data_IF_057628239300
#
_entry.id   IF_057628239300
#
_cell.length_a   1.000
_cell.length_b   1.000
_cell.length_c   1.000
_cell.angle_alpha   90.00
_cell.angle_beta   90.00
_cell.angle_gamma   90.00
#
_symmetry.space_group_name_H-M   'P 1'
#
loop_
_entity.id
_entity.type
_entity.pdbx_description
1 polymer ?
#
# COMPACT_ATOMS: atom_id res chain seq x y z
N UNK A 1 -23.66 -31.03 5.96
CA UNK A 1 -23.01 -30.51 6.54
C UNK A 1 -21.08 -30.60 6.05
N UNK A 2 -20.82 -29.81 5.10
CA UNK A 2 -19.30 -30.15 4.92
C UNK A 2 -18.63 -28.70 4.86
N UNK A 3 -17.96 -28.03 5.46
CA UNK A 3 -16.78 -27.60 5.12
C UNK A 3 -16.80 -25.85 6.14
N UNK A 4 -17.03 -26.05 7.59
CA UNK A 4 -16.58 -24.80 7.86
C UNK A 4 -15.05 -24.87 9.01
N UNK A 5 -14.61 -25.67 8.46
CA UNK A 5 -13.06 -25.99 8.79
C UNK A 5 -11.97 -25.47 8.20
N UNK A 6 -11.28 -24.47 8.47
CA UNK A 6 -10.22 -24.04 7.82
C UNK A 6 -10.29 -22.63 7.66
N UNK A 7 -11.03 -21.95 7.36
CA UNK A 7 -11.36 -20.31 6.93
C UNK A 7 -10.36 -19.86 8.39
N UNK A 8 -9.22 -19.00 7.59
CA UNK A 8 -8.24 -18.64 8.54
C UNK A 8 -9.18 -16.97 8.98
N UNK A 9 -9.16 -16.41 10.34
CA UNK A 9 -9.76 -15.56 10.72
C UNK A 9 -9.62 -14.29 10.39
N UNK A 10 -10.87 -13.79 9.65
CA UNK A 10 -10.95 -12.11 9.21
C UNK A 10 -11.05 -11.29 9.89
N UNK A 11 -10.48 -10.37 9.52
CA UNK A 11 -11.25 -9.16 10.72
C UNK A 11 -12.28 -8.86 10.87
N UNK A 12 -13.33 -9.43 10.08
CA UNK A 12 -14.94 -9.25 10.15
C UNK A 12 -15.16 -9.99 11.71
N UNK A 13 -14.73 -11.00 11.56
CA UNK A 13 -14.97 -12.01 12.78
C UNK A 13 -14.30 -11.47 14.62
N UNK A 14 -13.12 -10.63 13.89
CA UNK A 14 -12.77 -10.26 15.55
C UNK A 14 -13.25 -8.78 15.72
N UNK A 15 -14.39 -8.17 14.52
CA UNK A 15 -15.22 -6.87 15.08
C UNK A 15 -16.70 -6.61 15.54
N UNK A 16 -17.05 -8.81 14.85
CA UNK A 16 -18.15 -8.91 15.23
C UNK A 16 -17.75 -9.35 16.86
N UNK A 17 -16.95 -10.01 16.84
CA UNK A 17 -16.85 -10.69 18.56
C UNK A 17 -16.34 -9.41 19.26
N UNK A 18 -15.75 -8.30 19.41
CA UNK A 18 -15.49 -6.97 19.92
C UNK A 18 -16.01 -5.69 19.55
N UNK A 19 -16.24 -5.61 18.75
CA UNK A 19 -16.80 -4.21 18.11
C UNK A 19 -17.98 -3.50 18.63
N UNK A 20 -18.61 -4.25 19.40
CA UNK A 20 -19.69 -4.06 20.21
C UNK A 20 -19.60 -3.21 21.52
N UNK A 21 -18.54 -3.95 22.03
CA UNK A 21 -17.98 -3.65 23.72
C UNK A 21 -17.44 -2.40 23.53
N UNK A 22 -16.71 -1.85 21.44
CA UNK A 22 -15.92 -0.56 21.86
C UNK A 22 -16.48 0.32 21.33
N UNK A 23 -17.77 -0.03 20.35
CA UNK A 23 -18.90 0.99 20.75
C UNK A 23 -19.54 1.57 21.56
N UNK A 24 -20.02 0.60 22.79
CA UNK A 24 -21.06 1.04 23.65
C UNK A 24 -19.82 1.89 24.49
N UNK A 25 -18.42 1.98 24.82
CA UNK A 25 -17.85 2.69 25.47
C UNK A 25 -17.29 4.59 24.95
N UNK A 26 -18.48 4.71 23.85
CA UNK A 26 -18.14 5.90 23.51
C UNK A 26 -16.52 6.66 23.11
N UNK A 27 -15.43 5.61 22.85
CA UNK A 27 -14.20 5.87 22.49
C UNK A 27 -13.86 6.20 21.30
N UNK A 28 -14.80 5.64 20.22
CA UNK A 28 -14.73 5.68 18.76
C UNK A 28 -15.62 7.40 18.45
N UNK A 29 -14.63 8.10 17.52
CA UNK A 29 -15.14 8.76 16.34
C UNK A 29 -16.31 7.94 15.31
N UNK A 30 -17.02 8.49 14.69
CA UNK A 30 -18.43 8.52 14.06
C UNK A 30 -17.47 8.18 12.56
N UNK A 31 -15.99 8.28 12.21
CA UNK A 31 -15.66 7.44 11.18
C UNK A 31 -15.17 6.38 11.28
N UNK A 32 -14.73 6.25 12.65
CA UNK A 32 -14.20 5.19 12.97
C UNK A 32 -15.12 3.59 13.15
N UNK A 33 -16.56 4.10 13.53
CA UNK A 33 -17.26 3.21 13.80
C UNK A 33 -18.25 2.63 12.53
N UNK A 34 -18.14 4.32 11.48
CA UNK A 34 -18.34 3.65 9.85
C UNK A 34 -17.68 2.76 9.71
N UNK A 35 -16.48 2.64 9.39
CA UNK A 35 -15.43 1.87 8.91
C UNK A 35 -15.13 0.11 9.57
N UNK A 36 -15.62 -0.14 11.06
CA UNK A 36 -16.21 -0.80 11.30
C UNK A 36 -17.34 -1.36 10.84
N UNK A 37 -18.46 -0.74 10.74
CA UNK A 37 -19.93 -1.04 9.91
C UNK A 37 -19.26 -1.76 8.37
N UNK A 38 -18.75 -0.97 7.56
CA UNK A 38 -18.58 -1.37 6.49
C UNK A 38 -17.40 -2.61 6.65
N UNK A 39 -16.60 -2.63 7.45
CA UNK A 39 -15.97 -4.27 7.40
C UNK A 39 -16.42 -5.12 7.83
N UNK A 40 -17.93 -4.91 8.45
CA UNK A 40 -18.48 -5.60 9.34
C UNK A 40 -19.56 -6.39 7.77
N UNK A 41 -20.25 -5.00 7.06
CA UNK A 41 -20.92 -5.61 6.19
C UNK A 41 -20.44 -5.89 4.87
N UNK A 42 -19.13 -5.82 4.19
CA UNK A 42 -18.50 -5.98 3.13
C UNK A 42 -18.50 -7.44 2.19
N UNK A 43 -19.24 -7.65 1.48
CA UNK A 43 -19.39 -8.23 0.61
C UNK A 43 -20.48 -9.43 1.27
N UNK A 44 -21.32 -8.41 2.45
CA UNK A 44 -22.42 -9.67 2.49
C UNK A 44 -24.36 -8.96 1.92
N UNK A 45 -25.60 -9.38 2.36
CA UNK A 45 -26.13 -9.17 1.82
C UNK A 45 -27.25 -7.52 2.22
N UNK A 46 -26.46 -7.04 2.96
CA UNK A 46 -26.47 -5.83 3.37
C UNK A 46 -26.05 -4.37 2.89
N UNK A 47 -25.16 -4.87 2.02
CA UNK A 47 -24.58 -4.00 0.62
C UNK A 47 -24.91 -4.08 -0.56
N UNK A 48 -26.31 -4.81 -0.80
CA UNK A 48 -26.66 -5.03 -2.07
C UNK A 48 -25.87 -6.01 -2.80
N UNK A 49 -26.24 -6.42 -3.91
CA UNK A 49 -25.64 -7.12 -4.79
C UNK A 49 -26.08 -7.92 -6.15
N UNK A 50 -25.44 -8.39 -7.12
CA UNK A 50 -26.43 -9.07 -8.13
C UNK A 50 -26.04 -10.58 -8.38
N UNK A 51 -27.43 -11.25 -9.02
CA UNK A 51 -27.59 -12.70 -9.29
C UNK A 51 -26.90 -13.04 -10.38
N UNK A 52 -26.28 -14.05 -10.18
CA UNK A 52 -25.66 -14.62 -11.89
C UNK A 52 -26.20 -16.42 -11.55
N UNK A 53 -26.56 -16.17 -12.75
CA UNK A 53 -27.28 -17.42 -13.55
C UNK A 53 -26.16 -18.47 -14.29
N UNK A 54 -26.29 -19.61 -13.47
CA UNK A 54 -24.70 -20.53 -14.72
C UNK A 54 -25.76 -20.57 -16.53
N UNK A 55 -25.07 -20.51 -16.86
CA UNK A 55 -25.71 -20.73 -18.62
C UNK A 55 -25.55 -22.11 -18.19
N UNK A 56 -24.95 -22.73 -18.34
CA UNK A 56 -24.74 -24.70 -18.54
C UNK A 56 -25.45 -25.46 -17.47
N UNK A 57 -26.15 -24.82 -15.79
CA UNK A 57 -26.29 -25.82 -15.19
C UNK A 57 -27.64 -25.15 -14.36
N UNK A 58 -28.06 -23.53 -14.93
CA UNK A 58 -29.41 -23.17 -13.80
C UNK A 58 -28.67 -22.62 -12.44
N UNK A 59 -27.51 -23.00 -11.91
CA UNK A 59 -27.26 -22.72 -10.61
C UNK A 59 -27.17 -21.02 -10.27
N UNK A 60 -28.29 -20.71 -9.37
CA UNK A 60 -28.03 -19.00 -8.66
C UNK A 60 -27.06 -19.05 -8.24
N UNK A 61 -26.14 -18.20 -8.06
CA UNK A 61 -24.85 -17.49 -7.08
C UNK A 61 -25.34 -15.57 -7.20
N UNK A 62 -24.99 -15.63 -6.03
CA UNK A 62 -25.04 -13.78 -5.11
C UNK A 62 -23.63 -13.22 -4.92
N UNK A 63 -23.60 -12.37 -6.22
CA UNK A 63 -22.10 -11.80 -5.53
C UNK A 63 -22.20 -10.23 -4.99
N UNK A 64 -22.54 -10.05 -3.62
CA UNK A 64 -22.65 -8.95 -2.95
C UNK A 64 -21.37 -7.52 -2.89
N UNK A 65 -22.36 -6.67 -3.04
CA UNK A 65 -21.36 -5.52 -3.54
C UNK A 65 -20.05 -5.39 -2.35
N UNK A 66 -19.05 -5.10 -2.53
CA UNK A 66 -17.94 -4.54 -1.91
C UNK A 66 -18.11 -3.17 -1.07
N UNK A 67 -17.68 -2.69 0.27
CA UNK A 67 -17.49 -1.94 1.17
C UNK A 67 -17.16 -0.60 0.44
N UNK A 68 -15.85 -0.72 -0.57
CA UNK A 68 -14.81 0.57 -0.95
C UNK A 68 -14.26 1.12 0.12
N UNK A 69 -14.73 0.88 2.19
CA UNK A 69 -13.87 1.10 2.49
C UNK A 69 -12.36 1.23 2.60
N UNK A 70 -11.06 1.76 2.75
CA UNK A 70 -9.65 2.35 2.87
C UNK A 70 -9.13 1.06 3.99
N UNK A 71 -9.92 0.99 5.05
CA UNK A 71 -9.62 -0.07 6.08
C UNK A 71 -9.92 -1.54 6.15
N UNK A 72 -10.87 -1.46 5.09
CA UNK A 72 -11.19 -3.19 4.88
C UNK A 72 -10.30 -3.80 4.76
N UNK A 73 -9.91 -4.83 4.73
CA UNK A 73 -8.74 -5.72 4.29
C UNK A 73 -9.51 -6.51 2.62
N UNK A 74 -10.61 -6.59 3.22
CA UNK A 74 -11.09 -7.55 1.48
C UNK A 74 -10.89 -6.52 0.41
N UNK A 75 -11.35 -5.39 0.38
CA UNK A 75 -11.55 -4.02 -0.28
C UNK A 75 -10.11 -4.02 -0.60
N UNK A 76 -9.31 -3.65 0.33
CA UNK A 76 -7.48 -3.39 -0.21
C UNK A 76 -6.82 -4.24 -0.75
N UNK A 77 -7.32 -6.12 -0.69
CA UNK A 77 -6.15 -6.86 -0.89
C UNK A 77 -6.62 -6.47 -2.74
N UNK A 78 -8.03 -6.73 -2.95
CA UNK A 78 -8.23 -6.19 -4.71
C UNK A 78 -7.49 -5.00 -5.35
N UNK A 79 -7.97 -3.96 -4.19
CA UNK A 79 -7.03 -2.80 -4.75
C UNK A 79 -5.34 -2.72 -5.22
N UNK A 80 -5.16 -3.41 -3.99
CA UNK A 80 -3.38 -3.83 -3.61
C UNK A 80 -2.91 -4.60 -4.85
N UNK A 81 -3.43 -5.80 -5.73
CA UNK A 81 -3.66 -6.48 -6.07
C UNK A 81 -3.21 -5.64 -7.92
N UNK A 82 -4.40 -4.93 -8.31
CA UNK A 82 -4.87 -4.24 -9.21
C UNK A 82 -2.93 -3.43 -9.36
N UNK A 83 -3.40 -2.38 -7.93
CA UNK A 83 -1.87 -1.48 -8.17
C UNK A 83 -0.60 -2.18 -8.12
N UNK A 84 -0.41 -3.55 -7.87
CA UNK A 84 0.96 -4.05 -7.99
C UNK A 84 0.82 -4.16 -9.70
N UNK A 85 0.18 -4.86 -10.33
CA UNK A 85 -0.18 -5.36 -11.83
C UNK A 85 0.01 -3.85 -12.43
N UNK A 86 -0.37 -2.86 -12.45
CA UNK A 86 -0.02 -1.18 -12.92
C UNK A 86 1.50 -1.13 -12.17
N UNK A 87 1.91 -1.39 -11.33
CA UNK A 87 3.06 -0.80 -11.04
C UNK A 87 4.24 -1.92 -12.03
N UNK A 88 4.02 -3.19 -11.74
CA UNK A 88 4.70 -4.46 -12.77
C UNK A 88 5.11 -3.61 -14.07
N UNK A 89 3.59 -3.53 -15.02
CA UNK A 89 3.38 -3.30 -16.28
C UNK A 89 4.48 -1.83 -16.31
N UNK A 90 4.15 -0.77 -15.35
CA UNK A 90 4.86 0.61 -15.56
C UNK A 90 6.33 0.39 -15.30
N UNK A 91 6.95 -0.69 -14.55
CA UNK A 91 7.99 -0.68 -14.16
C UNK A 91 9.20 -0.88 -15.53
N UNK A 92 10.26 0.03 -15.02
CA UNK A 92 11.67 -0.11 -15.75
C UNK A 92 12.17 -1.73 -15.70
N UNK A 93 12.26 -2.60 -16.53
CA UNK A 93 13.49 -3.75 -16.39
C UNK A 93 14.74 -3.46 -15.72
N UNK A 94 15.00 -3.09 -15.07
CA UNK A 94 16.64 -2.94 -14.55
C UNK A 94 15.99 -3.37 -12.70
N UNK A 95 17.35 -3.73 -12.48
CA UNK A 95 17.62 -3.20 -10.78
C UNK A 95 17.25 -2.58 -10.08
N UNK A 96 16.45 -2.56 -9.31
CA UNK A 96 15.85 -1.75 -7.86
C UNK A 96 16.43 -1.96 -6.43
N UNK A 97 16.42 -1.01 -5.74
CA UNK A 97 16.73 -0.81 -4.93
C UNK A 97 16.25 -0.53 -3.70
N UNK A 98 16.02 -1.03 -2.58
CA UNK A 98 15.00 -1.12 -1.82
C UNK A 98 15.44 0.26 -0.47
N UNK A 99 15.49 1.34 -0.37
CA UNK A 99 15.81 2.02 0.70
C UNK A 99 14.33 2.74 1.18
N UNK A 100 15.41 2.64 3.12
CA UNK A 100 14.32 2.89 3.87
C UNK A 100 14.74 4.40 4.57
N UNK A 101 13.58 5.41 4.31
CA UNK A 101 13.97 6.41 5.46
C UNK A 101 13.29 6.66 6.59
N UNK A 102 14.19 6.43 7.37
CA UNK A 102 13.87 6.36 8.90
C UNK A 102 14.11 7.80 9.91
N UNK A 103 13.44 8.10 10.77
CA UNK A 103 13.48 9.46 11.89
C UNK A 103 13.54 9.20 13.25
N UNK A 104 14.60 9.95 13.78
CA UNK A 104 14.66 9.97 14.87
C UNK A 104 13.30 9.82 15.76
N UNK A 105 12.90 8.71 16.85
CA UNK A 105 11.80 8.65 17.42
C UNK A 105 11.07 10.03 18.33
N UNK A 106 12.06 10.95 18.77
CA UNK A 106 11.77 11.86 19.59
C UNK A 106 11.01 12.98 18.41
N UNK A 107 10.83 12.76 17.12
CA UNK A 107 10.36 13.66 16.12
C UNK A 107 8.80 13.34 16.14
N UNK A 108 8.60 12.01 16.66
CA UNK A 108 6.72 11.36 16.51
C UNK A 108 5.97 12.59 17.52
N UNK A 109 6.56 13.36 18.48
CA UNK A 109 5.13 13.95 19.04
C UNK A 109 4.97 15.45 17.80
N UNK A 110 6.09 15.30 17.16
CA UNK A 110 5.61 16.60 16.38
C UNK A 110 4.78 15.73 15.22
N UNK A 111 4.71 14.89 14.46
CA UNK A 111 3.41 14.13 13.81
C UNK A 111 2.33 14.14 14.63
N UNK A 112 2.51 13.49 15.96
CA UNK A 112 1.04 14.06 16.21
C UNK A 112 0.13 15.08 16.18
N UNK A 113 1.15 16.27 17.01
CA UNK A 113 0.71 17.44 16.44
C UNK A 113 0.47 17.86 14.93
N UNK A 114 0.95 17.61 14.18
CA UNK A 114 0.03 18.18 12.41
C UNK A 114 0.83 17.32 11.87
N UNK A 115 0.29 16.10 11.35
CA UNK A 115 0.66 14.82 10.60
C UNK A 115 0.58 15.50 9.23
N UNK A 116 -0.22 16.00 8.55
CA UNK A 116 -0.40 16.64 7.55
C UNK A 116 1.21 17.69 7.04
N UNK A 117 1.54 18.67 7.90
CA UNK A 117 3.08 18.84 7.77
C UNK A 117 4.29 18.09 7.94
N UNK A 118 3.90 17.24 9.08
CA UNK A 118 4.77 16.52 9.11
C UNK A 118 5.52 15.46 7.90
N UNK A 119 4.49 14.89 7.27
CA UNK A 119 4.61 13.63 6.45
C UNK A 119 5.04 14.81 5.02
N UNK A 120 4.46 16.07 4.67
CA UNK A 120 5.04 16.58 3.48
C UNK A 120 6.12 17.03 3.38
N UNK A 121 6.95 17.46 5.07
CA UNK A 121 8.44 17.46 5.25
C UNK A 121 9.32 16.63 4.86
N UNK A 122 8.99 15.01 5.18
CA UNK A 122 9.48 13.87 5.56
C UNK A 122 9.62 13.80 3.86
N UNK A 123 8.59 13.75 3.28
CA UNK A 123 8.68 13.39 1.80
C UNK A 123 9.41 13.99 0.55
N UNK A 124 9.48 15.51 1.27
CA UNK A 124 10.39 16.76 0.71
C UNK A 124 11.83 15.97 1.28
N UNK A 125 12.19 15.77 2.34
CA UNK A 125 13.55 15.61 3.06
C UNK A 125 14.33 13.95 2.22
N UNK A 126 13.22 13.15 1.97
CA UNK A 126 13.40 12.25 1.64
C UNK A 126 13.66 12.26 -0.04
N UNK A 127 12.86 13.19 -0.77
CA UNK A 127 12.71 13.44 -2.64
C UNK A 127 14.40 14.12 -2.79
N UNK A 128 14.48 15.25 -1.67
CA UNK A 128 15.77 15.61 -1.75
C UNK A 128 17.26 14.96 -1.57
N UNK A 129 17.18 14.35 -0.40
CA UNK A 129 18.12 13.17 -0.19
C UNK A 129 18.74 12.63 -1.37
N UNK A 130 17.34 11.74 -2.13
CA UNK A 130 17.61 10.96 -3.29
C UNK A 130 18.07 11.97 -4.57
N UNK A 131 17.74 12.99 -4.85
CA UNK A 131 17.91 13.40 -5.70
C UNK A 131 19.39 14.26 -5.75
N UNK A 132 19.73 14.87 -4.48
CA UNK A 132 21.24 15.29 -4.65
C UNK A 132 22.19 14.22 -4.57
N UNK A 133 21.85 12.63 -3.93
CA UNK A 133 22.68 11.99 -4.20
C UNK A 133 23.12 11.29 -5.74
N UNK A 134 21.65 10.88 -6.24
CA UNK A 134 21.79 10.68 -7.78
C UNK A 134 22.49 11.79 -8.62
N UNK A 135 22.48 12.87 -8.27
CA UNK A 135 23.25 14.47 -9.18
C UNK A 135 24.77 14.58 -9.08
N UNK A 136 24.76 13.91 -7.38
CA UNK A 136 26.07 15.03 -6.90
C UNK A 136 27.35 13.19 -7.09
N UNK A 137 26.32 11.99 -7.25
CA UNK A 137 27.32 10.66 -7.15
C UNK A 137 27.42 9.80 -9.13
N UNK A 138 26.42 10.36 -9.60
CA UNK A 138 26.17 9.90 -10.90
C UNK A 138 25.75 10.41 -11.79
N UNK A 139 25.73 12.15 -11.44
CA UNK A 139 25.34 13.38 -12.17
C UNK A 139 23.96 13.11 -13.06
N UNK A 140 22.78 11.91 -12.28
CA UNK A 140 21.49 12.06 -12.66
C UNK A 140 20.59 11.97 -12.36
N UNK A 141 18.91 12.73 -12.73
CA UNK A 141 18.05 12.74 -11.53
C UNK A 141 17.47 10.98 -11.38
N UNK A 142 17.32 10.80 -10.30
CA UNK A 142 16.45 9.57 -9.93
C UNK A 142 15.17 9.79 -9.71
N UNK A 143 14.18 8.35 -9.91
CA UNK A 143 13.12 8.48 -9.57
C UNK A 143 12.82 7.10 -8.51
N UNK A 144 11.85 8.04 -7.61
CA UNK A 144 11.24 6.86 -6.92
C UNK A 144 9.77 6.78 -6.84
N UNK A 145 9.40 4.94 -6.07
CA UNK A 145 8.24 5.28 -5.37
C UNK A 145 8.85 5.31 -3.90
N UNK A 146 7.92 6.42 -3.20
CA UNK A 146 7.91 6.46 -1.80
C UNK A 146 6.61 6.04 -1.33
N UNK A 147 6.54 5.31 -0.34
CA UNK A 147 5.61 4.73 0.42
C UNK A 147 5.75 4.89 2.10
N UNK A 148 4.74 5.75 2.28
CA UNK A 148 4.75 5.64 4.12
C UNK A 148 4.13 4.86 4.58
N UNK A 149 5.21 4.46 5.36
CA UNK A 149 4.51 3.83 6.97
C UNK A 149 4.76 4.49 8.24
N UNK A 150 3.10 4.15 8.90
CA UNK A 150 3.39 5.20 10.26
C UNK A 150 3.69 4.54 11.66
N UNK A 151 3.56 3.34 11.72
CA UNK A 151 3.65 2.81 12.39
C UNK A 151 4.87 0.95 12.66
N UNK A 152 5.57 0.99 13.37
CA UNK A 152 6.38 -0.03 13.45
C UNK A 152 5.26 -1.60 13.99
N UNK A 153 6.41 -2.65 13.62
CA UNK A 153 5.94 -3.72 14.20
C UNK A 153 5.24 -4.11 15.22
N UNK A 154 5.09 -3.53 16.53
CA UNK A 154 4.98 -2.96 17.63
C UNK A 154 3.61 -2.29 17.88
N UNK A 155 3.22 -1.50 16.71
CA UNK A 155 2.39 -0.51 16.40
C UNK A 155 2.31 0.46 16.87
N UNK A 156 3.53 0.94 17.15
CA UNK A 156 3.95 2.46 17.80
C UNK A 156 4.09 2.77 16.68
N UNK A 157 3.79 4.55 17.20
CA UNK A 157 4.18 5.57 16.01
C UNK A 157 5.47 5.11 15.48
N UNK A 158 5.65 5.23 14.73
CA UNK A 158 6.81 4.89 13.87
C UNK A 158 6.84 5.19 12.46
N UNK A 159 6.77 6.61 12.33
CA UNK A 159 7.15 7.12 10.98
C UNK A 159 8.00 7.09 9.59
N UNK A 160 7.92 5.90 8.55
CA UNK A 160 9.38 5.85 8.06
C UNK A 160 9.04 6.00 6.53
N UNK A 161 9.79 5.99 5.97
CA UNK A 161 9.47 5.89 3.98
C UNK A 161 9.86 4.94 3.54
N UNK A 162 9.49 3.89 2.80
CA UNK A 162 10.24 3.09 2.04
C UNK A 162 10.03 3.56 0.42
N UNK A 163 11.27 3.49 0.26
CA UNK A 163 11.16 3.89 -1.20
C UNK A 163 11.96 2.78 -2.18
N UNK A 164 11.29 2.51 -3.75
CA UNK A 164 11.81 1.89 -4.71
C UNK A 164 12.26 2.23 -5.53
N UNK A 165 13.74 2.29 -5.82
CA UNK A 165 14.79 3.06 -6.41
C UNK A 165 15.38 2.00 -7.22
N UNK A 166 15.15 2.51 -8.91
CA UNK A 166 15.71 2.42 -9.70
C UNK A 166 17.09 2.48 -10.24
N UNK A 167 17.91 1.27 -10.55
CA UNK A 167 19.65 1.56 -10.42
C UNK A 167 19.96 2.16 -11.90
N UNK A 168 19.02 3.58 -12.05
CA UNK A 168 19.11 3.99 -13.27
C UNK A 168 18.83 5.85 -13.43
N UNK A 169 19.29 6.73 -13.34
CA UNK A 169 18.73 8.26 -13.57
C UNK A 169 19.00 9.23 -14.89
N UNK A 170 18.28 10.29 -15.07
CA UNK A 170 18.03 10.78 -16.21
C UNK A 170 18.99 12.00 -16.12
N UNK A 171 19.74 12.17 -17.66
CA UNK A 171 21.05 13.08 -17.32
C UNK A 171 20.17 14.47 -17.48
N UNK A 172 20.29 15.79 -16.71
CA UNK A 172 19.39 16.99 -16.89
C UNK A 172 19.59 17.47 -18.18
N UNK A 173 20.33 17.17 -18.96
CA UNK A 173 21.29 18.22 -20.12
C UNK A 173 21.78 17.70 -21.09
N UNK A 174 20.65 17.10 -21.39
CA UNK A 174 20.97 16.05 -22.93
C UNK A 174 20.27 16.57 -24.25
N UNK A 175 20.48 17.66 -24.90
CA UNK A 175 20.10 18.47 -26.27
C UNK A 175 20.04 16.84 -27.17
N UNK A 176 19.38 15.93 -26.67
CA UNK A 176 19.41 15.01 -27.93
C UNK A 176 19.71 13.53 -26.94
N UNK A 177 18.00 12.60 -27.32
CA UNK A 177 17.63 11.75 -26.42
C UNK A 177 19.02 10.08 -26.00
N UNK A 178 19.97 11.13 -25.58
CA UNK A 178 20.47 10.22 -24.79
C UNK A 178 20.01 9.67 -23.14
N UNK A 179 19.16 8.53 -23.64
CA UNK A 179 18.51 7.51 -22.44
C UNK A 179 19.99 6.91 -21.87
N UNK A 180 20.38 7.44 -21.00
CA UNK A 180 21.28 6.37 -20.15
C UNK A 180 20.06 5.45 -19.21
N UNK A 181 19.55 4.95 -19.82
CA UNK A 181 19.23 3.77 -19.57
C UNK A 181 17.78 4.39 -18.09
N UNK A 182 17.10 5.45 -18.51
CA UNK A 182 16.16 5.33 -17.41
C UNK A 182 15.16 6.19 -17.68
N UNK A 183 13.89 5.32 -17.88
CA UNK A 183 12.74 5.15 -18.07
C UNK A 183 11.89 6.97 -18.19
N UNK A 184 11.39 7.21 -19.33
CA UNK A 184 10.37 8.27 -18.98
C UNK A 184 9.79 8.42 -18.13
N UNK A 185 9.44 9.37 -17.68
CA UNK A 185 8.34 10.09 -16.78
C UNK A 185 9.26 10.05 -15.35
N UNK A 186 8.61 11.43 -14.87
CA UNK A 186 8.96 12.29 -13.55
C UNK A 186 7.74 11.20 -12.70
N UNK A 187 8.61 11.31 -11.34
CA UNK A 187 8.62 10.63 -10.32
C UNK A 187 6.95 10.31 -10.00
N UNK A 188 6.52 9.66 -9.89
CA UNK A 188 4.25 9.36 -9.75
C UNK A 188 5.27 9.62 -8.18
N UNK A 189 4.97 10.25 -7.46
CA UNK A 189 5.02 10.09 -5.92
C UNK A 189 3.70 9.62 -5.41
N UNK A 190 2.95 8.37 -5.40
CA UNK A 190 1.77 7.62 -5.17
C UNK A 190 2.25 7.43 -3.47
N UNK A 191 1.44 8.59 -2.90
CA UNK A 191 1.41 8.54 -1.36
C UNK A 191 -0.22 7.61 -1.32
N UNK A 192 0.47 6.07 -0.67
CA UNK A 192 -0.30 5.27 -0.16
C UNK A 192 -0.35 5.20 1.33
N UNK A 193 -1.09 5.26 2.21
CA UNK A 193 -1.19 4.74 3.59
C UNK A 193 -1.59 3.25 3.75
N UNK A 194 -0.49 2.49 3.39
CA UNK A 194 -0.30 1.41 3.49
C UNK A 194 0.13 0.52 4.66
N UNK A 195 -1.00 -0.47 5.49
CA UNK A 195 -0.71 -1.37 6.57
C UNK A 195 0.04 -2.16 5.84
N UNK A 196 -0.04 -2.50 4.55
CA UNK A 196 -0.16 -3.89 4.06
C UNK A 196 1.41 -3.70 2.88
N UNK A 197 2.46 -3.41 3.22
CA UNK A 197 3.58 -3.42 2.27
C UNK A 197 4.46 -5.02 2.51
N UNK A 198 4.59 -5.09 3.70
CA UNK A 198 5.27 -6.42 4.04
C UNK A 198 5.25 -7.43 2.73
N UNK A 199 4.15 -7.44 2.55
CA UNK A 199 3.53 -8.90 1.45
C UNK A 199 4.26 -9.06 0.09
N UNK A 200 4.41 -7.54 -0.50
CA UNK A 200 5.18 -7.56 -1.83
C UNK A 200 6.14 -7.33 -1.93
N UNK A 201 7.32 -7.08 -0.65
CA UNK A 201 8.75 -7.62 -0.77
C UNK A 201 9.25 -8.66 -0.57
N UNK A 202 7.61 -9.28 0.13
CA UNK A 202 8.04 -10.68 -0.14
C UNK A 202 7.89 -11.65 -1.28
N UNK A 203 6.90 -11.35 -1.78
CA UNK A 203 6.95 -11.84 -3.18
C UNK A 203 7.50 -12.05 -4.01
N UNK A 204 8.69 -10.56 -4.18
CA UNK A 204 9.88 -10.22 -4.80
C UNK A 204 10.64 -11.06 -4.73
N UNK A 205 11.28 -11.44 -3.32
CA UNK A 205 12.68 -12.33 -2.94
C UNK A 205 11.57 -13.81 -3.10
N UNK A 206 11.09 -14.40 -3.34
CA UNK A 206 10.64 -15.37 -3.82
C UNK A 206 10.70 -15.92 -5.26
N UNK A 207 10.30 -14.81 -5.81
CA UNK A 207 10.40 -15.11 -7.45
C UNK A 207 12.07 -15.15 -8.14
N UNK A 208 12.87 -14.31 -7.10
CA UNK A 208 14.51 -14.47 -7.84
C UNK A 208 15.10 -15.46 -8.04
N UNK A 209 13.91 -16.89 -6.98
CA UNK A 209 14.91 -18.20 -6.96
C UNK A 209 14.68 -19.36 -7.77
N UNK A 210 13.76 -18.95 -9.19
CA UNK A 210 13.38 -19.81 -10.23
C UNK A 210 13.85 -19.61 -11.46
N UNK A 211 14.84 -18.56 -11.73
CA UNK A 211 15.47 -18.41 -13.09
C UNK A 211 17.07 -18.52 -13.04
N UNK A 212 17.76 -19.48 -12.56
CA UNK A 212 19.32 -20.06 -12.97
C UNK A 212 19.14 -20.83 -14.27
N UNK A 213 19.10 -20.28 -14.97
CA UNK A 213 19.69 -20.91 -16.30
C UNK A 213 20.49 -20.13 -17.19
#
# INVERSE_FOLDING_TARGET
MAGEQNRKPELANVVKKFGKQLMDRNLLSARQVKALNNILQCRTAPMGGHEQVCDCCGEVSYLYNSCGDRHCPKCQITMQAVWIEDLMDSSLPVKHYHIIFTVPHVLNDICLWNARLYYKVLFNAVWRTLHSFGYTHFGVETGAIAILHSWGQNLSLHPHIHCIVPAVGSMPFSLGNSIISIGKSGIKMAIYHISFLKRIFMFRKNNRKSTSF
#
